data_IF_476759969740
#
_entry.id   IF_476759969740
#
_cell.length_a   1.000
_cell.length_b   1.000
_cell.length_c   1.000
_cell.angle_alpha   90.00
_cell.angle_beta   90.00
_cell.angle_gamma   90.00
#
_symmetry.space_group_name_H-M   'P 1'
#
loop_
_entity.id
_entity.type
_entity.pdbx_description
1 polymer ?
#
# COMPACT_ATOMS: atom_id res chain seq x y z
N UNK A 1 31.27 -7.93 61.69
CA UNK A 1 31.63 -6.88 60.81
C UNK A 1 30.61 -7.26 59.74
N UNK A 2 29.82 -6.81 59.46
CA UNK A 2 30.00 -4.98 58.58
C UNK A 2 28.25 -4.20 59.55
N UNK A 3 28.75 -3.38 59.31
CA UNK A 3 27.64 -2.15 59.87
C UNK A 3 27.20 -1.22 58.85
N UNK A 4 26.23 -1.20 58.79
CA UNK A 4 25.26 -0.19 58.31
C UNK A 4 25.69 0.96 57.97
N UNK A 5 26.61 1.14 56.96
CA UNK A 5 26.93 2.71 56.40
C UNK A 5 25.28 3.55 55.58
N UNK A 6 24.65 3.68 56.81
CA UNK A 6 23.46 4.67 56.07
C UNK A 6 24.70 5.85 55.27
N UNK A 7 24.69 6.15 53.94
CA UNK A 7 25.05 6.97 53.39
C UNK A 7 24.33 8.32 53.75
N UNK A 8 25.19 9.03 55.01
CA UNK A 8 24.49 10.18 55.26
C UNK A 8 24.76 11.47 54.35
N UNK A 9 24.36 11.98 53.34
CA UNK A 9 24.60 12.25 52.02
C UNK A 9 24.00 14.54 53.26
N UNK A 10 25.35 14.81 53.15
CA UNK A 10 25.00 16.52 53.94
C UNK A 10 24.27 16.80 52.79
N UNK A 11 22.98 17.82 53.26
CA UNK A 11 22.35 18.64 51.97
C UNK A 11 22.91 20.17 52.44
N UNK A 12 23.85 20.03 51.73
CA UNK A 12 24.62 21.36 50.67
C UNK A 12 24.00 21.64 49.37
N UNK A 13 23.08 22.05 49.44
CA UNK A 13 21.83 22.46 48.12
C UNK A 13 22.69 22.85 46.97
N UNK A 14 23.55 22.50 45.56
CA UNK A 14 24.24 22.85 44.84
C UNK A 14 23.12 22.62 43.67
N UNK A 15 22.86 23.94 43.77
CA UNK A 15 22.12 24.05 42.20
C UNK A 15 22.45 24.10 41.09
N UNK A 16 23.34 23.49 40.75
CA UNK A 16 23.92 23.08 39.50
C UNK A 16 23.53 21.56 39.05
N UNK A 17 23.44 22.11 37.77
CA UNK A 17 23.07 20.53 36.99
C UNK A 17 24.33 19.15 37.16
N UNK A 18 24.15 18.19 38.04
CA UNK A 18 25.14 17.08 37.60
C UNK A 18 25.91 17.23 36.62
N UNK A 19 27.14 17.28 36.15
CA UNK A 19 27.99 17.11 34.84
C UNK A 19 27.71 15.67 34.75
N UNK A 20 27.20 15.90 33.50
CA UNK A 20 27.06 14.39 32.24
C UNK A 20 28.22 13.62 31.90
N UNK A 21 28.77 12.67 32.85
CA UNK A 21 30.13 12.57 32.08
C UNK A 21 29.87 11.51 30.77
N UNK A 22 30.50 11.31 29.96
CA UNK A 22 30.36 10.65 28.46
C UNK A 22 30.53 9.37 29.12
N UNK A 23 29.83 8.23 29.71
CA UNK A 23 29.76 7.02 30.11
C UNK A 23 28.87 6.30 28.76
N UNK A 24 29.67 4.86 28.56
CA UNK A 24 29.83 4.62 27.19
C UNK A 24 28.30 3.25 27.48
N UNK A 25 27.12 4.27 27.19
CA UNK A 25 25.49 3.55 27.57
C UNK A 25 25.76 2.61 26.30
N UNK A 26 26.49 1.82 25.79
CA UNK A 26 26.14 1.31 24.87
C UNK A 26 25.18 -0.09 25.05
N UNK A 27 25.63 -0.27 25.84
CA UNK A 27 24.69 -1.83 26.32
C UNK A 27 23.22 -1.79 26.94
N UNK A 28 23.23 -0.72 27.58
CA UNK A 28 22.11 -0.28 28.27
C UNK A 28 21.11 -0.15 26.92
N UNK A 29 21.14 0.89 25.99
CA UNK A 29 20.79 1.15 24.63
C UNK A 29 20.19 -0.44 24.12
N UNK A 30 21.14 -1.27 23.87
CA UNK A 30 20.54 -2.43 23.58
C UNK A 30 19.54 -3.11 24.23
N UNK A 31 19.61 -3.44 25.21
CA UNK A 31 18.77 -3.86 26.52
C UNK A 31 17.30 -2.99 26.28
N UNK A 32 17.39 -1.76 26.42
CA UNK A 32 16.05 -0.94 25.92
C UNK A 32 15.40 -0.87 24.52
N UNK A 33 16.18 -1.40 23.87
CA UNK A 33 15.50 -1.59 22.09
C UNK A 33 15.00 -2.90 22.54
N UNK A 34 15.83 -3.59 22.91
CA UNK A 34 15.16 -5.56 23.24
C UNK A 34 14.24 -5.37 24.24
N UNK A 35 13.88 -4.92 25.31
CA UNK A 35 12.54 -4.62 26.23
C UNK A 35 11.72 -3.85 25.35
N UNK A 36 11.62 -2.70 24.79
CA UNK A 36 10.89 -2.41 23.90
C UNK A 36 10.21 -3.02 22.69
N UNK A 37 10.87 -3.90 22.23
CA UNK A 37 10.72 -4.75 20.78
C UNK A 37 9.52 -5.29 21.28
N UNK A 38 10.13 -6.38 22.56
CA UNK A 38 9.22 -7.03 23.48
C UNK A 38 7.55 -6.70 23.66
N UNK A 39 7.82 -5.49 24.46
CA UNK A 39 6.60 -5.03 25.08
C UNK A 39 5.92 -4.45 23.53
N UNK A 40 5.88 -4.37 22.49
CA UNK A 40 5.53 -4.11 21.41
C UNK A 40 4.92 -5.27 20.69
N UNK A 41 5.77 -6.54 20.96
CA UNK A 41 5.34 -7.57 20.11
C UNK A 41 4.06 -8.17 21.14
N UNK A 42 4.01 -8.16 22.30
CA UNK A 42 3.24 -8.40 23.31
C UNK A 42 2.15 -8.05 23.17
N UNK A 43 2.13 -6.29 23.07
CA UNK A 43 1.03 -5.36 22.81
C UNK A 43 0.17 -5.74 21.44
N UNK A 44 1.09 -6.04 20.67
CA UNK A 44 0.41 -5.72 19.30
C UNK A 44 -0.41 -7.52 19.10
N UNK A 45 0.01 -8.09 19.79
CA UNK A 45 -0.53 -9.73 19.45
C UNK A 45 -1.73 -9.42 20.81
N UNK A 46 -1.57 -9.19 21.77
CA UNK A 46 -3.04 -9.20 22.60
C UNK A 46 -4.07 -8.34 22.07
N UNK A 47 -3.60 -7.19 21.06
CA UNK A 47 -4.62 -6.39 20.53
C UNK A 47 -5.04 -7.12 19.05
N UNK A 48 -4.86 -7.85 18.79
CA UNK A 48 -4.89 -8.23 17.11
C UNK A 48 -4.50 -7.75 16.33
N UNK A 49 -3.39 -6.87 16.46
CA UNK A 49 -2.99 -5.95 15.65
C UNK A 49 -2.87 -6.70 14.27
N UNK A 50 -3.54 -6.36 12.93
CA UNK A 50 -2.86 -6.10 11.74
C UNK A 50 -2.39 -5.70 11.18
N UNK A 51 -1.91 -6.06 10.28
CA UNK A 51 -1.05 -4.55 9.36
C UNK A 51 -1.72 -4.60 8.17
N UNK A 52 -2.12 -3.06 7.73
CA UNK A 52 -2.68 -3.01 6.24
C UNK A 52 -1.87 -3.16 5.13
N UNK A 53 -2.53 -2.92 4.22
CA UNK A 53 -2.56 -3.61 2.69
C UNK A 53 -2.40 -2.51 1.84
N UNK A 54 -2.42 -1.20 2.26
CA UNK A 54 -2.15 0.27 1.52
C UNK A 54 -1.02 0.47 0.58
N UNK A 55 -1.07 0.43 -0.84
CA UNK A 55 -0.22 1.03 -1.39
C UNK A 55 -0.04 2.47 -2.02
N UNK A 56 1.46 2.64 -2.59
CA UNK A 56 1.27 3.92 -3.12
C UNK A 56 0.83 4.02 -4.51
N UNK A 57 -0.31 5.02 -4.87
CA UNK A 57 -1.01 5.01 -6.19
C UNK A 57 -2.44 4.14 -5.97
N UNK A 58 -3.12 3.66 -4.62
CA UNK A 58 -3.94 3.57 -4.49
C UNK A 58 -5.12 4.29 -4.38
N UNK A 59 -6.27 4.77 -4.77
CA UNK A 59 -7.62 5.49 -4.86
C UNK A 59 -8.38 5.12 -3.14
N UNK A 60 -8.31 6.10 -2.27
CA UNK A 60 -8.86 6.12 -1.32
C UNK A 60 -9.69 7.11 -0.89
N UNK A 61 -10.78 7.10 0.45
CA UNK A 61 -11.56 7.90 1.13
C UNK A 61 -11.11 8.05 2.71
N UNK A 62 -10.85 9.28 2.86
CA UNK A 62 -10.60 9.27 4.14
C UNK A 62 -11.78 9.81 4.94
N UNK A 63 -11.37 9.13 6.35
CA UNK A 63 -12.69 9.59 7.63
C UNK A 63 -12.73 10.68 7.92
N UNK A 64 -13.82 11.77 7.72
CA UNK A 64 -13.81 13.10 8.48
C UNK A 64 -14.10 13.09 9.88
N UNK A 65 -14.54 14.36 10.44
CA UNK A 65 -14.69 14.93 11.45
C UNK A 65 -16.53 15.16 11.17
N UNK A 66 -17.03 14.33 12.30
CA UNK A 66 -18.89 14.84 11.97
C UNK A 66 -19.03 15.95 13.10
N UNK A 67 -19.93 16.33 12.27
CA UNK A 67 -20.50 17.57 13.27
C UNK A 67 -21.52 17.53 13.58
N UNK A 68 -22.30 16.62 13.22
CA UNK A 68 -23.47 16.09 13.29
C UNK A 68 -23.63 14.38 12.97
N UNK A 69 -24.93 14.21 13.59
CA UNK A 69 -25.40 12.67 13.47
C UNK A 69 -25.76 12.00 12.31
N UNK A 70 -26.01 13.15 11.65
CA UNK A 70 -26.09 12.84 9.98
C UNK A 70 -24.96 12.83 8.89
N UNK A 71 -23.89 13.14 9.57
CA UNK A 71 -22.69 13.33 8.50
C UNK A 71 -22.26 12.20 8.38
N UNK A 72 -21.95 11.91 6.86
CA UNK A 72 -21.25 10.62 6.55
C UNK A 72 -20.03 10.73 7.19
N UNK A 73 -19.62 9.10 7.76
CA UNK A 73 -18.40 9.16 8.29
C UNK A 73 -17.24 9.24 7.48
N UNK A 74 -17.03 9.14 6.22
CA UNK A 74 -15.97 9.45 5.21
C UNK A 74 -16.63 10.48 4.84
N UNK A 75 -15.54 11.10 3.89
CA UNK A 75 -15.74 12.06 3.01
C UNK A 75 -15.52 11.60 1.53
N UNK A 76 -16.99 11.65 0.76
CA UNK A 76 -16.86 10.69 -0.40
C UNK A 76 -15.58 11.02 -1.50
N UNK A 77 -14.86 12.10 -1.51
CA UNK A 77 -14.34 12.22 -2.24
C UNK A 77 -12.30 11.75 -2.57
N UNK A 78 -11.95 10.97 -3.78
CA UNK A 78 -11.09 10.24 -3.58
C UNK A 78 -9.81 11.02 -3.25
N UNK A 79 -8.74 9.97 -2.80
CA UNK A 79 -7.26 10.68 -2.42
C UNK A 79 -6.63 9.52 -3.14
N UNK A 80 -5.62 9.93 -3.69
CA UNK A 80 -4.29 9.01 -4.18
C UNK A 80 -3.07 9.23 -3.21
N UNK A 81 -2.84 7.82 -2.77
CA UNK A 81 -2.02 7.86 -1.68
C UNK A 81 -0.63 8.02 -2.80
N UNK A 82 0.22 9.00 -1.78
CA UNK A 82 1.29 9.26 -2.03
C UNK A 82 2.64 9.06 -1.38
N UNK A 83 2.79 8.86 -0.30
CA UNK A 83 3.48 8.50 0.69
C UNK A 83 3.24 7.61 1.84
N UNK A 84 3.86 6.29 1.96
CA UNK A 84 3.27 5.44 3.46
C UNK A 84 5.09 5.69 4.42
N UNK A 85 4.60 5.26 5.31
CA UNK A 85 5.78 5.30 6.69
C UNK A 85 5.40 4.96 7.88
N UNK A 86 5.45 3.48 7.75
CA UNK A 86 4.91 2.69 8.66
C UNK A 86 3.08 2.71 8.57
N UNK A 87 2.41 3.01 10.02
CA UNK A 87 0.94 3.39 10.14
C UNK A 87 0.57 4.45 9.17
N UNK A 88 1.35 5.26 8.84
CA UNK A 88 1.63 6.80 8.42
C UNK A 88 1.31 7.01 7.20
N UNK A 89 0.07 7.47 6.47
CA UNK A 89 -0.44 7.73 5.06
C UNK A 89 -0.54 8.65 4.78
N UNK A 90 0.00 9.42 3.54
CA UNK A 90 -0.15 10.95 2.95
C UNK A 90 -0.85 10.21 1.54
N UNK A 91 -1.85 10.97 1.41
CA UNK A 91 -2.75 11.03 0.15
C UNK A 91 -2.82 12.59 -0.34
N UNK A 92 -3.11 12.91 -1.37
CA UNK A 92 -2.98 14.16 -1.95
C UNK A 92 -4.35 13.83 -2.95
N UNK A 93 -5.28 15.30 -3.22
CA UNK A 93 -6.19 15.77 -4.05
C UNK A 93 -5.89 16.57 -4.41
N UNK A 94 -5.84 16.86 -5.70
CA UNK A 94 -5.76 18.61 -6.21
C UNK A 94 -5.31 19.47 -5.10
N UNK A 95 -6.38 20.12 -4.60
CA UNK A 95 -5.53 21.03 -3.81
C UNK A 95 -5.50 20.82 -1.88
N UNK A 96 -5.77 19.69 -1.96
CA UNK A 96 -5.44 18.64 -0.38
C UNK A 96 -4.30 18.30 -0.31
N UNK A 97 -3.61 18.02 0.63
CA UNK A 97 -2.70 16.69 0.53
C UNK A 97 -2.83 16.38 2.79
N UNK A 98 -3.44 15.23 2.87
CA UNK A 98 -4.11 14.84 4.06
C UNK A 98 -2.70 13.81 4.66
N UNK A 99 -2.47 14.24 5.81
CA UNK A 99 -1.64 12.74 6.59
C UNK A 99 -2.24 12.27 7.81
N UNK A 100 -2.39 10.72 7.64
CA UNK A 100 -3.20 9.87 8.68
C UNK A 100 -3.03 8.93 8.90
N UNK A 101 -2.99 7.88 10.32
CA UNK A 101 -2.84 6.83 10.34
C UNK A 101 -3.51 5.69 9.21
N UNK A 102 -3.42 4.86 8.79
CA UNK A 102 -3.83 4.00 7.74
C UNK A 102 -5.01 3.62 8.00
N UNK A 103 -6.25 3.10 9.11
CA UNK A 103 -7.26 2.92 9.22
C UNK A 103 -8.52 3.93 9.30
N UNK A 104 -7.37 5.28 9.18
CA UNK A 104 -8.48 6.03 9.02
C UNK A 104 -9.08 6.31 6.96
N UNK A 105 -8.34 5.20 6.51
CA UNK A 105 -8.27 5.52 4.89
C UNK A 105 -8.68 3.86 4.39
N UNK A 106 -10.68 4.09 3.75
CA UNK A 106 -11.05 3.06 3.24
C UNK A 106 -10.68 2.67 1.61
N UNK A 107 -10.35 1.94 1.15
CA UNK A 107 -10.42 1.49 -0.74
C UNK A 107 -11.66 2.33 -1.29
N UNK A 108 -11.44 3.05 -2.51
CA UNK A 108 -12.57 3.85 -3.06
C UNK A 108 -12.54 2.63 -4.07
N UNK A 109 -14.05 2.24 -4.07
CA UNK A 109 -14.79 1.67 -5.00
C UNK A 109 -15.79 2.59 -6.10
N UNK A 110 -15.16 2.94 -7.04
CA UNK A 110 -15.92 3.12 -8.05
C UNK A 110 -16.98 2.12 -8.97
N UNK A 111 -18.12 2.80 -8.67
CA UNK A 111 -19.34 2.03 -9.42
C UNK A 111 -18.67 1.31 -10.74
N UNK A 112 -17.79 1.87 -11.50
CA UNK A 112 -17.64 1.32 -12.92
C UNK A 112 -16.62 0.01 -12.99
N UNK A 113 -15.66 0.02 -11.89
CA UNK A 113 -14.44 -0.72 -12.16
C UNK A 113 -13.97 -1.99 -10.83
N UNK A 114 -15.44 -2.13 -10.27
CA UNK A 114 -15.25 -3.71 -9.67
C UNK A 114 -16.00 -4.34 -9.44
N UNK A 115 -17.02 -4.56 -11.31
CA UNK A 115 -17.57 -5.94 -11.46
C UNK A 115 -17.36 -6.23 -12.49
N UNK A 116 -16.22 -7.47 -12.46
CA UNK A 116 -15.86 -7.99 -13.74
C UNK A 116 -17.64 -9.01 -13.87
N UNK A 117 -18.29 -8.43 -14.01
CA UNK A 117 -19.37 -9.72 -14.64
C UNK A 117 -18.64 -10.52 -15.48
N UNK A 118 -18.76 -11.83 -15.08
CA UNK A 118 -18.82 -13.01 -15.75
C UNK A 118 -19.26 -13.33 -17.14
N UNK A 119 -19.65 -12.30 -17.35
CA UNK A 119 -20.70 -12.45 -18.54
C UNK A 119 -19.92 -11.50 -19.66
N UNK A 120 -19.48 -10.51 -19.51
CA UNK A 120 -18.39 -9.30 -20.08
C UNK A 120 -17.01 -9.63 -19.90
N UNK A 121 -16.32 -10.98 -19.47
CA UNK A 121 -15.27 -11.76 -19.31
C UNK A 121 -15.01 -12.38 -20.07
N UNK A 122 -16.48 -12.96 -20.50
CA UNK A 122 -16.63 -13.96 -21.44
C UNK A 122 -16.71 -13.22 -22.71
N UNK A 123 -17.48 -12.34 -22.76
CA UNK A 123 -17.44 -11.72 -24.28
C UNK A 123 -16.05 -11.47 -24.67
N UNK A 124 -15.37 -11.04 -24.10
CA UNK A 124 -14.33 -9.99 -23.91
C UNK A 124 -13.33 -11.35 -24.62
N UNK A 125 -13.26 -12.59 -23.90
CA UNK A 125 -12.11 -13.35 -24.29
C UNK A 125 -12.80 -14.33 -25.75
N UNK A 126 -14.20 -14.07 -25.97
CA UNK A 126 -14.84 -14.96 -27.00
C UNK A 126 -14.05 -13.42 -28.33
N UNK A 127 -14.54 -12.53 -28.36
CA UNK A 127 -14.58 -11.33 -29.36
C UNK A 127 -12.62 -11.77 -29.70
N UNK A 128 -11.61 -11.60 -28.66
CA UNK A 128 -10.48 -11.65 -28.97
C UNK A 128 -9.96 -13.39 -29.61
N UNK A 129 -10.95 -13.99 -29.01
CA UNK A 129 -10.36 -15.50 -30.12
C UNK A 129 -10.57 -15.42 -31.64
N UNK A 130 -12.17 -14.83 -32.20
CA UNK A 130 -12.89 -15.16 -32.65
C UNK A 130 -12.18 -13.80 -33.65
N UNK A 131 -11.00 -12.67 -33.43
CA UNK A 131 -10.43 -12.29 -34.14
C UNK A 131 -9.28 -12.81 -34.54
N UNK A 132 -8.41 -13.24 -33.50
CA UNK A 132 -7.34 -14.14 -33.60
C UNK A 132 -7.65 -14.84 -34.71
N UNK A 133 -8.68 -16.05 -34.28
CA UNK A 133 -8.94 -16.99 -35.70
C UNK A 133 -9.03 -16.50 -37.27
N UNK A 134 -9.41 -15.48 -37.33
CA UNK A 134 -10.07 -14.52 -38.49
C UNK A 134 -8.91 -14.42 -38.96
N UNK A 135 -7.83 -13.73 -38.41
CA UNK A 135 -6.51 -13.68 -38.43
C UNK A 135 -5.86 -13.91 -39.08
N UNK A 136 -5.84 -15.47 -38.28
CA UNK A 136 -5.13 -16.67 -38.64
C UNK A 136 -5.47 -17.45 -40.01
N UNK A 137 -6.97 -17.44 -40.36
CA UNK A 137 -7.46 -18.26 -41.86
C UNK A 137 -7.09 -17.06 -43.09
N UNK A 138 -7.59 -15.64 -42.31
CA UNK A 138 -6.84 -14.80 -43.76
C UNK A 138 -5.21 -15.12 -44.01
N UNK A 139 -4.44 -14.91 -43.49
CA UNK A 139 -3.50 -14.94 -43.51
C UNK A 139 -2.65 -16.59 -44.23
N UNK A 140 -3.92 -17.98 -43.69
CA UNK A 140 -3.20 -18.99 -44.91
C UNK A 140 -4.39 -18.80 -46.16
N UNK A 141 -5.07 -18.58 -45.94
CA UNK A 141 -5.88 -18.73 -47.22
C UNK A 141 -5.13 -17.77 -48.61
N UNK A 142 -5.22 -16.27 -48.18
CA UNK A 142 -4.99 -15.38 -49.24
C UNK A 142 -3.89 -16.07 -49.97
N UNK A 143 -2.59 -16.81 -49.28
CA UNK A 143 -1.28 -16.83 -50.30
C UNK A 143 -1.69 -18.17 -51.11
N UNK A 144 -2.29 -19.14 -50.44
CA UNK A 144 -2.72 -20.12 -51.12
C UNK A 144 -4.12 -20.04 -52.69
N UNK A 145 -4.54 -19.19 -52.50
CA UNK A 145 -5.67 -18.29 -53.55
C UNK A 145 -5.30 -17.60 -54.11
N UNK A 146 -3.86 -16.65 -53.91
CA UNK A 146 -3.06 -15.40 -54.82
C UNK A 146 -2.00 -17.01 -56.09
N UNK A 147 -1.86 -17.90 -55.11
CA UNK A 147 -1.02 -18.46 -55.49
C UNK A 147 -1.47 -19.51 -57.06
N UNK A 148 -2.80 -19.76 -56.43
CA UNK A 148 -3.33 -20.91 -57.25
C UNK A 148 -4.37 -20.10 -58.69
N UNK A 149 -4.43 -18.74 -58.13
CA UNK A 149 -4.60 -17.72 -59.75
C UNK A 149 -3.52 -17.62 -60.32
N UNK A 150 -2.36 -17.61 -60.20
CA UNK A 150 -0.93 -16.79 -60.69
C UNK A 150 -0.70 -17.71 -61.80
N UNK A 151 -0.51 -18.78 -60.99
CA UNK A 151 -0.03 -20.20 -61.51
C UNK A 151 -0.52 -20.41 -63.06
N UNK A 152 -1.52 -20.23 -63.38
CA UNK A 152 -2.32 -20.42 -65.02
C UNK A 152 -2.00 -19.26 -65.95
N UNK A 153 -1.60 -18.12 -65.38
CA UNK A 153 -1.50 -16.96 -65.94
C UNK A 153 0.82 -17.04 -66.27
N UNK A 154 1.26 -17.34 -65.90
CA UNK A 154 2.65 -17.35 -66.14
C UNK A 154 2.49 -18.57 -66.96
N UNK A 155 1.95 -19.57 -67.15
CA UNK A 155 1.74 -20.99 -68.22
C UNK A 155 1.50 -20.65 -69.13
N UNK A 156 0.55 -19.77 -69.26
CA UNK A 156 0.35 -18.99 -70.78
C UNK A 156 1.01 -18.08 -71.71
N UNK A 157 2.02 -17.71 -71.00
CA UNK A 157 2.79 -16.65 -71.32
C UNK A 157 4.48 -17.11 -72.07
N UNK A 158 4.75 -18.37 -71.88
CA UNK A 158 5.65 -18.91 -72.42
C UNK A 158 5.55 -19.82 -73.22
#
# INVERSE_FOLDING_TARGET
MVPHLVATILKNVRNTLPTIIPYDNSELRKTDRINKEKQISQANKKRNIKEHNLQIGDIVICKQNQTDKLTPAFNPLPYKITLIKGTKVTAERENSVITRNASFFKPYISRSNNYSDPKTVLSQEMHHFLNHTLVVLITILIPILTFTLLIPILTFTL
#
